data_IF_879602844002
#
_entry.id   IF_879602844002
#
_cell.length_a   1.000
_cell.length_b   1.000
_cell.length_c   1.000
_cell.angle_alpha   90.00
_cell.angle_beta   90.00
_cell.angle_gamma   90.00
#
_symmetry.space_group_name_H-M   'P 1'
#
loop_
_entity.id
_entity.type
_entity.pdbx_description
1 polymer ?
#
# COMPACT_ATOMS: atom_id res chain seq x y z
N UNK A 1 5.55 -17.62 1.37
CA UNK A 1 4.80 -16.12 1.45
C UNK A 1 5.42 -15.28 0.97
N UNK A 2 4.28 -14.46 0.56
CA UNK A 2 4.63 -13.16 -0.45
C UNK A 2 4.90 -12.02 0.35
N UNK A 3 6.10 -11.63 0.31
CA UNK A 3 6.13 -10.33 1.29
C UNK A 3 5.47 -9.23 0.54
N UNK A 4 5.05 -8.71 1.06
CA UNK A 4 4.20 -7.43 0.88
C UNK A 4 5.08 -5.80 0.67
N UNK A 5 6.02 -6.42 1.39
CA UNK A 5 7.31 -5.12 1.93
C UNK A 5 8.42 -5.27 0.88
N UNK A 6 8.70 -6.29 0.07
CA UNK A 6 9.69 -6.45 -1.07
C UNK A 6 8.45 -5.84 -1.96
N UNK A 7 7.28 -5.64 -2.08
CA UNK A 7 6.87 -5.23 -3.31
C UNK A 7 6.19 -3.47 -3.70
N UNK A 8 6.38 -3.19 -2.45
CA UNK A 8 5.57 -1.68 -2.32
C UNK A 8 6.86 -1.43 -1.71
N UNK A 9 7.66 -0.20 -2.05
CA UNK A 9 8.87 0.80 -1.21
C UNK A 9 8.72 1.15 -0.33
N UNK A 10 9.37 1.20 1.02
CA UNK A 10 9.14 1.76 2.41
C UNK A 10 8.48 3.24 2.43
N UNK A 11 8.83 3.88 1.37
CA UNK A 11 8.85 5.30 1.22
C UNK A 11 7.04 5.95 1.01
N UNK A 12 6.55 4.45 0.45
CA UNK A 12 5.57 4.43 -0.20
C UNK A 12 4.81 4.64 0.82
N UNK A 13 4.66 3.41 1.79
CA UNK A 13 3.85 3.40 2.88
C UNK A 13 4.24 3.93 3.78
N UNK A 14 5.26 4.92 4.03
CA UNK A 14 5.56 6.09 5.04
C UNK A 14 4.67 7.17 4.45
N UNK A 15 4.96 7.76 2.66
CA UNK A 15 3.93 8.95 2.34
C UNK A 15 2.36 8.35 2.68
N UNK A 16 1.56 7.06 2.63
CA UNK A 16 0.50 7.04 3.07
C UNK A 16 -0.14 7.65 4.73
N UNK A 17 0.45 7.29 5.45
CA UNK A 17 0.61 7.48 6.71
C UNK A 17 0.67 9.20 6.78
N UNK A 18 1.02 9.76 5.60
CA UNK A 18 1.68 11.69 6.31
C UNK A 18 0.51 12.57 6.37
N UNK A 19 0.83 13.67 6.89
CA UNK A 19 0.11 14.31 7.13
C UNK A 19 -0.21 15.18 6.30
N UNK A 20 0.09 15.57 5.14
CA UNK A 20 -0.21 16.32 3.84
C UNK A 20 -1.01 14.95 2.63
N UNK A 21 -2.16 15.51 2.57
CA UNK A 21 -3.20 15.22 1.43
C UNK A 21 -2.47 14.77 0.23
N UNK A 22 -1.38 15.50 0.07
CA UNK A 22 -0.94 15.53 -0.95
C UNK A 22 0.20 14.52 -1.62
N UNK A 23 0.91 14.35 -0.73
CA UNK A 23 1.76 12.92 -0.47
C UNK A 23 1.12 11.32 -0.09
N UNK A 24 -0.08 11.80 0.88
CA UNK A 24 -1.07 10.72 0.60
C UNK A 24 -1.74 10.12 -0.96
N UNK A 25 -2.14 10.95 -1.40
CA UNK A 25 -2.76 10.67 -2.42
C UNK A 25 -1.07 10.54 -3.61
N UNK A 26 -0.64 10.57 -3.69
CA UNK A 26 0.53 10.43 -4.69
C UNK A 26 1.44 9.02 -4.43
N UNK A 27 1.58 8.61 -2.99
CA UNK A 27 1.61 7.48 -2.39
C UNK A 27 0.30 6.58 -3.05
N UNK A 28 -0.90 6.68 -2.61
CA UNK A 28 -1.91 5.34 -3.49
C UNK A 28 -2.10 5.61 -5.20
N UNK A 29 -1.57 6.68 -5.51
CA UNK A 29 -1.17 6.69 -7.15
C UNK A 29 0.02 5.09 -7.57
N UNK A 30 0.89 5.27 -6.40
CA UNK A 30 2.04 4.50 -6.78
C UNK A 30 1.45 3.54 -6.63
N UNK A 31 1.03 2.95 -5.37
CA UNK A 31 0.56 1.58 -5.45
C UNK A 31 -0.54 1.33 -6.11
N UNK A 32 -1.39 2.11 -6.56
CA UNK A 32 -2.35 1.78 -7.94
C UNK A 32 -1.12 1.30 -9.42
N UNK A 33 -0.55 1.94 -9.41
CA UNK A 33 0.88 1.80 -10.47
C UNK A 33 1.18 0.36 -10.39
N UNK A 34 1.63 -0.12 -9.47
CA UNK A 34 2.31 -1.16 -8.48
C UNK A 34 1.51 -2.37 -8.42
N UNK A 35 -0.09 -2.43 -8.17
CA UNK A 35 -0.68 -2.99 -8.08
C UNK A 35 -1.08 -3.91 -9.78
N UNK A 36 -1.43 -2.42 -10.48
CA UNK A 36 -1.44 -2.69 -12.20
C UNK A 36 -0.38 -3.46 -13.11
N UNK A 37 1.00 -3.53 -12.39
CA UNK A 37 1.77 -4.09 -12.75
C UNK A 37 1.43 -5.29 -12.42
N UNK A 38 1.86 -5.91 -11.30
CA UNK A 38 1.61 -7.23 -10.64
C UNK A 38 0.36 -8.03 -11.15
N UNK A 39 -0.37 -7.19 -11.36
CA UNK A 39 -1.77 -7.40 -12.34
C UNK A 39 -1.29 -8.17 -13.64
N UNK A 40 -0.97 -7.34 -14.13
CA UNK A 40 0.03 -7.20 -15.76
C UNK A 40 0.96 -8.60 -15.92
N UNK A 41 1.47 -8.76 -14.87
CA UNK A 41 2.38 -10.22 -14.43
C UNK A 41 2.05 -11.08 -13.93
N UNK A 42 0.39 -10.92 -13.92
CA UNK A 42 0.07 -12.89 -13.18
C UNK A 42 0.18 -12.66 -11.81
N UNK A 43 1.38 -12.05 -11.35
CA UNK A 43 1.28 -12.18 -9.46
C UNK A 43 0.52 -11.61 -8.79
N UNK A 44 -1.02 -12.57 -8.56
CA UNK A 44 -2.22 -12.16 -7.73
C UNK A 44 -1.57 -12.98 -6.28
N UNK A 45 -0.58 -13.19 -5.69
CA UNK A 45 -0.25 -13.52 -4.74
C UNK A 45 0.02 -12.60 -4.16
N UNK A 46 0.72 -11.88 -4.41
CA UNK A 46 1.24 -10.57 -4.29
C UNK A 46 0.56 -9.31 -4.00
N UNK A 47 -0.64 -9.58 -4.70
CA UNK A 47 -2.04 -8.64 -5.13
C UNK A 47 -2.66 -8.65 -3.75
N UNK A 48 -2.66 -9.93 -3.78
CA UNK A 48 -3.47 -10.24 -2.16
C UNK A 48 -2.58 -9.82 -0.70
N UNK A 49 -1.20 -10.11 -0.86
CA UNK A 49 -0.31 -9.26 0.16
C UNK A 49 -0.17 -7.59 -0.02
N UNK A 50 -0.70 -7.30 -0.61
CA UNK A 50 -0.71 -6.08 -1.21
C UNK A 50 -1.70 -5.29 -0.21
N UNK A 51 -3.15 -5.98 -0.68
CA UNK A 51 -4.43 -6.05 -0.14
C UNK A 51 -4.32 -6.24 1.02
N UNK A 52 -3.64 -7.61 1.90
CA UNK A 52 -3.95 -7.26 3.58
C UNK A 52 -3.25 -6.63 4.29
N UNK A 53 -2.03 -6.44 3.61
CA UNK A 53 -0.81 -5.20 4.04
C UNK A 53 -1.66 -4.10 4.23
N UNK A 54 -2.38 -3.49 3.48
CA UNK A 54 -3.03 -1.83 3.46
C UNK A 54 -4.12 -1.96 4.38
N UNK A 55 -5.19 -3.25 4.71
CA UNK A 55 -6.22 -3.50 5.23
C UNK A 55 -5.83 -4.12 6.75
N UNK A 56 -4.95 -4.32 7.24
CA UNK A 56 -3.84 -4.53 8.20
C UNK A 56 -3.18 -3.08 9.36
N UNK A 57 -2.51 -2.64 8.21
CA UNK A 57 -1.73 -1.32 8.73
C UNK A 57 -2.79 0.24 8.30
N UNK A 58 -3.94 0.38 7.55
CA UNK A 58 -4.40 1.42 7.65
C UNK A 58 -6.03 1.51 7.61
N UNK A 59 -6.70 0.15 7.87
CA UNK A 59 -8.24 0.07 7.61
C UNK A 59 -8.30 -0.33 8.96
N UNK A 60 -7.77 -1.31 9.30
CA UNK A 60 -7.90 -1.93 10.71
C UNK A 60 -7.00 -1.18 11.74
N UNK A 61 -5.82 -0.11 11.45
CA UNK A 61 -5.03 0.40 11.86
C UNK A 61 -5.72 1.41 13.56
N UNK A 62 -4.99 0.65 14.72
CA UNK A 62 -5.56 1.08 16.18
C UNK A 62 -5.30 2.60 15.97
N UNK A 63 -3.98 2.98 14.82
CA UNK A 63 -3.65 4.60 14.64
C UNK A 63 -5.01 5.43 14.13
N UNK A 64 -5.67 6.23 14.28
CA UNK A 64 -6.49 7.11 14.05
C UNK A 64 -5.77 8.12 12.87
N UNK A 65 -4.75 8.23 12.60
CA UNK A 65 -4.22 8.74 11.84
C UNK A 65 -3.84 8.03 10.59
N UNK A 66 -3.62 6.63 10.20
CA UNK A 66 -3.90 5.88 9.50
C UNK A 66 -4.66 5.78 8.87
N UNK A 67 -6.11 5.78 9.79
CA UNK A 67 -7.74 5.79 9.13
C UNK A 67 -8.34 7.29 8.40
N UNK A 68 -7.93 7.90 8.36
CA UNK A 68 -7.95 9.47 7.96
C UNK A 68 -6.87 9.87 6.78
#
# INVERSE_FOLDING_TARGET
MADALSVIPAAVLRNLSDKLYEKRKNAALEVEGIVKQLASSGDHDKITAVINLLTNEYTYSPQANHRK
#
